data_IF_657291288709
#
_entry.id   IF_657291288709
#
_cell.length_a   1.000
_cell.length_b   1.000
_cell.length_c   1.000
_cell.angle_alpha   90.00
_cell.angle_beta   90.00
_cell.angle_gamma   90.00
#
_symmetry.space_group_name_H-M   'P 1'
#
loop_
_entity.id
_entity.type
_entity.pdbx_description
1 polymer ?
#
# COMPACT_ATOMS: atom_id res chain seq x y z
N UNK A 1 -6.90 -5.21 12.12
CA UNK A 1 -6.36 -6.22 12.58
C UNK A 1 -4.94 -6.17 12.78
N UNK A 2 -4.54 -6.95 13.52
CA UNK A 2 -2.88 -6.94 13.68
C UNK A 2 -2.27 -7.91 13.15
N UNK A 3 -1.25 -7.79 11.74
CA UNK A 3 -0.91 -9.00 11.04
C UNK A 3 0.84 -9.42 11.98
N UNK A 4 1.31 -8.71 13.14
CA UNK A 4 2.23 -9.15 13.69
C UNK A 4 3.51 -7.88 13.17
N UNK A 5 2.80 -7.37 12.34
CA UNK A 5 4.62 -6.34 11.76
C UNK A 5 4.60 -5.60 13.26
N UNK A 6 6.44 -5.28 13.18
CA UNK A 6 7.04 -4.64 14.69
C UNK A 6 6.97 -3.21 14.52
N UNK A 7 7.07 -2.63 12.77
CA UNK A 7 6.87 -1.51 12.79
C UNK A 7 6.76 -1.11 11.39
N UNK A 8 6.37 0.04 10.98
CA UNK A 8 6.20 0.66 9.99
C UNK A 8 6.94 1.87 9.05
N UNK A 9 7.02 2.41 7.88
CA UNK A 9 7.26 3.56 7.66
C UNK A 9 6.40 4.43 7.09
N UNK A 10 5.83 5.06 6.80
CA UNK A 10 4.56 6.25 6.39
C UNK A 10 5.26 7.33 5.55
N UNK A 11 5.24 7.30 3.90
CA UNK A 11 5.39 8.79 3.20
C UNK A 11 4.37 9.15 2.91
N UNK A 12 3.75 10.53 2.83
CA UNK A 12 2.99 11.25 1.65
C UNK A 12 3.25 11.30 0.34
N UNK A 13 2.57 10.67 -0.33
CA UNK A 13 2.71 10.85 -1.97
C UNK A 13 1.80 10.94 -2.94
N UNK A 14 2.44 11.52 -4.13
CA UNK A 14 1.41 11.63 -5.31
C UNK A 14 1.59 10.92 -6.26
N UNK A 15 0.57 10.63 -7.20
CA UNK A 15 0.82 9.78 -8.72
C UNK A 15 -0.68 9.23 -9.04
N UNK A 16 -0.85 9.22 -10.39
CA UNK A 16 -1.77 8.94 -11.26
C UNK A 16 -1.65 7.69 -11.77
N UNK A 17 -2.33 6.94 -11.93
CA UNK A 17 -2.65 5.31 -12.37
C UNK A 17 -4.03 5.02 -13.28
N UNK A 18 -4.11 4.40 -13.96
CA UNK A 18 -5.16 3.71 -14.86
C UNK A 18 -6.73 3.17 -14.08
N UNK A 19 -6.61 3.08 -12.90
CA UNK A 19 -7.33 3.05 -12.11
C UNK A 19 -8.28 3.91 -11.16
N UNK A 20 -6.96 5.10 -11.25
CA UNK A 20 -7.55 6.75 -10.91
C UNK A 20 -8.42 7.63 -12.32
N UNK A 21 -9.45 7.21 -12.32
CA UNK A 21 -10.24 8.59 -13.34
C UNK A 21 -11.50 8.72 -12.02
N UNK A 22 -10.73 9.55 -11.23
CA UNK A 22 -11.74 10.52 -10.24
C UNK A 22 -11.68 12.05 -10.91
N UNK A 23 -13.09 12.02 -11.18
CA UNK A 23 -12.78 13.27 -11.62
C UNK A 23 -13.18 14.44 -10.56
N UNK A 24 -12.57 15.37 -10.21
CA UNK A 24 -12.73 16.84 -9.95
C UNK A 24 -11.59 17.13 -9.21
N UNK A 25 -11.10 18.16 -9.92
CA UNK A 25 -9.80 18.63 -10.09
C UNK A 25 -9.44 19.75 -8.83
N UNK A 26 -9.72 19.37 -7.79
CA UNK A 26 -10.09 20.58 -6.75
C UNK A 26 -9.61 19.75 -5.04
N UNK A 27 -9.27 18.60 -5.39
CA UNK A 27 -8.86 18.06 -3.78
C UNK A 27 -7.29 17.17 -4.01
N UNK A 28 -6.61 17.90 -2.72
CA UNK A 28 -5.02 17.03 -3.21
C UNK A 28 -5.56 15.54 -2.80
N UNK A 29 -5.16 15.09 -4.07
CA UNK A 29 -5.07 13.28 -3.66
C UNK A 29 -4.11 13.20 -3.05
N UNK A 30 -3.92 12.74 -1.99
CA UNK A 30 -3.34 12.46 -0.85
C UNK A 30 -2.91 10.91 -0.91
N UNK A 31 -2.03 10.41 -1.43
CA UNK A 31 -2.10 8.99 -1.53
C UNK A 31 -0.94 8.84 -0.26
N UNK A 32 -0.65 7.64 0.04
CA UNK A 32 0.01 7.07 1.54
C UNK A 32 1.16 5.76 0.65
N UNK A 33 2.39 6.05 1.20
CA UNK A 33 3.09 4.48 0.90
C UNK A 33 3.42 4.02 2.07
N UNK A 34 3.06 2.82 2.24
CA UNK A 34 3.29 2.37 3.43
C UNK A 34 4.41 1.11 3.23
N UNK A 35 6.09 1.37 4.00
CA UNK A 35 6.87 0.37 3.62
C UNK A 35 7.10 -0.71 4.88
N UNK A 36 7.26 -1.55 5.10
CA UNK A 36 7.20 -2.72 5.83
C UNK A 36 8.65 -3.74 5.55
N UNK A 37 9.62 -3.33 6.68
CA UNK A 37 10.75 -4.57 6.39
C UNK A 37 9.80 -5.80 7.73
N UNK A 38 10.08 -6.86 6.54
CA UNK A 38 9.61 -8.32 7.34
C UNK A 38 10.07 -9.73 6.39
N UNK A 39 9.22 -10.43 7.58
CA UNK A 39 10.39 -11.82 6.37
C UNK A 39 9.17 -11.69 5.56
N UNK A 40 9.70 -12.80 4.61
CA UNK A 40 8.88 -13.13 3.27
C UNK A 40 7.12 -13.81 3.44
N UNK A 41 7.13 -14.62 4.62
CA UNK A 41 5.95 -15.36 5.15
C UNK A 41 4.98 -14.19 5.21
N UNK A 42 5.38 -12.78 6.18
CA UNK A 42 4.37 -11.86 6.91
C UNK A 42 4.13 -10.78 5.32
N UNK A 43 5.24 -10.15 4.66
CA UNK A 43 5.38 -10.32 3.47
C UNK A 43 3.49 -9.92 2.55
N UNK A 44 3.40 -12.12 2.31
CA UNK A 44 2.79 -12.38 1.84
C UNK A 44 1.39 -12.07 2.36
N UNK A 45 1.37 -12.62 4.03
CA UNK A 45 -0.33 -12.19 4.22
C UNK A 45 -0.70 -10.99 4.38
N UNK A 46 0.63 -9.50 4.81
CA UNK A 46 -0.04 -8.46 4.33
C UNK A 46 -0.64 -8.09 2.88
N UNK A 47 -0.39 -9.16 1.87
CA UNK A 47 -0.39 -8.47 0.46
C UNK A 47 -1.82 -9.25 0.60
N UNK A 48 -1.92 -10.44 0.96
CA UNK A 48 -3.25 -10.88 0.50
C UNK A 48 -4.54 -10.38 1.49
N UNK A 49 -4.14 -9.59 2.55
CA UNK A 49 -5.26 -9.41 3.26
C UNK A 49 -5.32 -7.53 2.77
N UNK A 50 -4.53 -7.04 2.19
CA UNK A 50 -4.93 -5.84 1.47
C UNK A 50 -5.32 -5.64 0.42
N UNK A 51 -5.10 -6.94 -0.76
CA UNK A 51 -5.63 -6.79 -1.66
C UNK A 51 -7.03 -7.30 -1.71
N UNK A 52 -7.65 -8.07 -0.62
CA UNK A 52 -9.03 -8.95 0.08
C UNK A 52 -9.76 -7.51 -0.29
N UNK A 53 -8.85 -6.76 1.26
CA UNK A 53 -9.96 -5.39 2.02
C UNK A 53 -10.06 -4.51 1.10
N UNK A 54 -9.00 -4.04 0.72
CA UNK A 54 -8.72 -2.98 -0.25
C UNK A 54 -8.71 -2.76 -1.62
N UNK A 55 -8.41 -3.75 -2.31
CA UNK A 55 -8.33 -3.60 -3.66
C UNK A 55 -9.11 -3.59 -4.32
N UNK A 56 -10.58 -3.69 -4.06
CA UNK A 56 -11.72 -3.39 -4.56
C UNK A 56 -11.92 -1.81 -4.96
N UNK A 57 -11.82 -1.25 -3.54
CA UNK A 57 -12.71 -0.30 -3.40
C UNK A 57 -11.63 1.26 -3.47
N UNK A 58 -10.56 0.80 -3.64
CA UNK A 58 -9.37 1.93 -3.38
C UNK A 58 -8.25 1.52 -4.85
N UNK A 59 -7.61 2.48 -5.18
CA UNK A 59 -6.74 2.70 -6.24
C UNK A 59 -5.36 1.93 -5.57
N UNK A 60 -5.49 0.71 -5.09
CA UNK A 60 -4.24 -0.11 -4.56
C UNK A 60 -2.68 -0.46 -5.24
N UNK A 61 -1.92 -0.12 -4.81
CA UNK A 61 -0.62 -0.66 -5.32
C UNK A 61 0.48 -1.44 -4.53
N UNK A 62 0.62 -2.64 -4.26
CA UNK A 62 1.77 -3.63 -3.50
C UNK A 62 2.72 -3.88 -4.75
N UNK A 63 3.49 -3.75 -3.76
CA UNK A 63 4.84 -4.60 -4.83
C UNK A 63 5.95 -5.19 -3.15
N UNK A 64 6.95 -6.10 -3.08
CA UNK A 64 7.83 -6.93 -2.66
C UNK A 64 9.02 -6.80 -3.73
N UNK A 65 10.13 -6.31 -2.96
CA UNK A 65 11.78 -6.55 -2.49
C UNK A 65 12.00 -7.08 -1.94
N UNK A 66 13.14 -7.90 -1.82
CA UNK A 66 14.21 -8.18 -1.17
C UNK A 66 14.50 -6.69 -0.51
N UNK A 67 15.38 -6.77 0.74
CA UNK A 67 16.25 -5.68 1.29
C UNK A 67 17.62 -6.51 1.37
N UNK A 68 18.78 -6.11 1.25
CA UNK A 68 20.06 -6.41 2.03
C UNK A 68 20.58 -5.21 3.27
N UNK A 69 20.89 -6.01 4.06
CA UNK A 69 21.51 -4.89 4.83
C UNK A 69 23.00 -5.08 5.19
#
# INVERSE_FOLDING_TARGET
MNLGATGYTVSEVHGRGDRGVRNNELFEISNIKIEVACSSELANKIKSYVQETYGKNYATSLYTHEIYT
#
